data_IF_807356511799
#
_entry.id   IF_807356511799
#
_cell.length_a   1.000
_cell.length_b   1.000
_cell.length_c   1.000
_cell.angle_alpha   90.00
_cell.angle_beta   90.00
_cell.angle_gamma   90.00
#
_symmetry.space_group_name_H-M   'P 1'
#
loop_
_entity.id
_entity.type
_entity.pdbx_description
1 polymer ?
#
# COMPACT_ATOMS: atom_id res chain seq x y z
N UNK A 1 -5.97 48.10 52.74
CA UNK A 1 -4.79 47.48 52.52
C UNK A 1 -4.05 47.38 51.45
N UNK A 2 -3.25 47.48 50.99
CA UNK A 2 -2.59 47.67 49.44
C UNK A 2 -1.05 47.83 49.90
N UNK A 3 -0.16 46.80 49.27
CA UNK A 3 1.16 46.73 48.87
C UNK A 3 1.48 47.33 47.18
N UNK A 4 2.52 48.18 47.15
CA UNK A 4 2.94 48.93 46.26
C UNK A 4 3.70 48.62 45.06
N UNK A 5 3.50 49.10 44.26
CA UNK A 5 4.21 49.23 42.42
C UNK A 5 6.05 49.59 42.64
N UNK A 6 6.96 49.76 41.88
CA UNK A 6 7.74 50.97 41.61
C UNK A 6 9.09 50.16 41.83
N UNK A 7 10.38 50.44 41.07
CA UNK A 7 10.89 50.91 39.72
C UNK A 7 12.03 51.02 39.67
N UNK A 8 12.65 51.28 38.23
CA UNK A 8 13.89 51.91 37.95
C UNK A 8 14.36 51.23 36.69
N UNK A 9 14.03 51.98 35.32
CA UNK A 9 14.86 52.66 35.28
C UNK A 9 16.41 52.59 34.86
N UNK A 10 16.63 53.03 33.77
CA UNK A 10 17.73 53.78 33.05
C UNK A 10 18.07 53.78 31.16
N UNK A 11 18.77 54.92 30.77
CA UNK A 11 17.95 55.70 30.10
C UNK A 11 19.86 54.99 28.66
N UNK A 12 19.22 54.96 27.71
CA UNK A 12 20.32 55.25 26.15
C UNK A 12 21.21 56.60 26.70
N UNK A 13 22.69 56.39 25.68
CA UNK A 13 23.47 57.56 24.87
C UNK A 13 24.14 56.12 23.47
N UNK A 14 24.76 57.13 22.84
CA UNK A 14 24.78 56.72 21.09
C UNK A 14 26.50 56.32 21.07
N UNK A 15 26.32 55.76 20.10
CA UNK A 15 27.75 55.60 19.34
C UNK A 15 28.42 54.84 17.94
N UNK A 16 28.41 55.17 17.03
CA UNK A 16 28.47 54.57 15.80
C UNK A 16 30.05 53.83 15.46
N UNK A 17 30.00 52.65 14.28
CA UNK A 17 30.78 52.30 13.83
C UNK A 17 32.40 52.41 13.71
N UNK A 18 33.59 51.24 14.41
CA UNK A 18 34.50 50.71 13.05
C UNK A 18 34.50 49.16 13.64
N UNK A 19 35.07 48.83 12.80
CA UNK A 19 36.15 47.98 12.42
C UNK A 19 36.12 46.46 13.21
N UNK A 20 36.05 45.65 12.81
CA UNK A 20 36.32 43.62 12.73
C UNK A 20 38.24 43.59 12.30
N UNK A 21 38.61 42.80 12.82
CA UNK A 21 39.02 41.36 12.46
C UNK A 21 39.29 40.63 13.17
N UNK A 22 39.05 39.07 13.02
CA UNK A 22 40.01 37.78 13.00
C UNK A 22 40.17 37.15 14.21
N UNK A 23 39.10 36.10 13.91
CA UNK A 23 39.37 34.80 14.42
C UNK A 23 38.69 33.62 15.32
N UNK A 24 37.65 33.11 14.36
CA UNK A 24 37.23 31.32 14.98
C UNK A 24 36.31 30.68 13.98
N UNK A 25 36.90 30.08 12.98
CA UNK A 25 36.24 29.24 12.23
C UNK A 25 37.15 27.79 12.07
N UNK A 26 37.51 26.68 13.15
CA UNK A 26 38.28 25.76 12.35
C UNK A 26 37.68 24.55 13.08
N UNK A 27 36.31 24.98 13.74
CA UNK A 27 35.51 23.56 14.63
C UNK A 27 34.42 23.18 14.04
N UNK A 28 33.52 23.66 13.10
CA UNK A 28 32.33 23.37 12.30
C UNK A 28 32.68 22.08 11.43
N UNK A 29 33.98 22.04 10.17
CA UNK A 29 33.91 21.50 9.53
C UNK A 29 34.51 20.02 9.47
N UNK A 30 35.12 20.09 11.19
CA UNK A 30 35.36 18.73 10.96
C UNK A 30 34.41 17.62 11.77
N UNK A 31 33.31 18.09 12.08
CA UNK A 31 31.88 16.99 12.54
C UNK A 31 31.50 16.98 11.32
N UNK A 32 31.28 17.35 10.65
CA UNK A 32 30.44 17.09 9.08
C UNK A 32 31.27 16.21 8.47
N UNK A 33 32.27 15.87 8.23
CA UNK A 33 33.24 15.03 7.94
C UNK A 33 33.01 13.45 8.38
N UNK A 34 32.73 13.62 10.10
CA UNK A 34 32.68 12.78 10.11
C UNK A 34 31.41 11.76 10.14
N UNK A 35 30.72 12.55 10.38
CA UNK A 35 29.03 12.02 9.97
C UNK A 35 28.81 11.37 8.11
N UNK A 36 29.35 12.28 7.39
CA UNK A 36 28.87 11.71 6.04
C UNK A 36 30.06 10.38 5.78
N UNK A 37 31.01 10.42 6.80
CA UNK A 37 31.56 8.92 6.33
C UNK A 37 31.33 7.75 6.73
N UNK A 38 30.10 8.28 8.34
CA UNK A 38 29.67 6.84 8.93
C UNK A 38 28.23 6.71 7.91
N UNK A 39 27.61 7.25 7.09
CA UNK A 39 26.70 7.05 6.36
C UNK A 39 27.21 6.44 5.42
N UNK A 40 28.40 6.57 4.67
CA UNK A 40 28.70 5.57 3.60
C UNK A 40 29.03 4.22 3.96
N UNK A 41 29.41 4.32 5.06
CA UNK A 41 30.24 3.27 5.72
C UNK A 41 28.90 2.67 5.94
N UNK A 42 27.52 2.87 6.26
CA UNK A 42 26.28 1.61 6.76
C UNK A 42 25.55 1.59 5.37
N UNK A 43 25.91 2.26 4.12
CA UNK A 43 25.36 2.51 3.05
C UNK A 43 26.02 1.03 2.41
N UNK A 44 27.64 1.42 2.43
CA UNK A 44 28.34 0.15 1.79
C UNK A 44 28.08 -1.38 2.47
N UNK A 45 28.12 -0.85 3.75
CA UNK A 45 27.55 -2.43 4.50
C UNK A 45 26.43 -3.01 4.55
N UNK A 46 25.42 -2.31 3.93
CA UNK A 46 24.34 -2.69 4.13
C UNK A 46 24.14 -2.93 2.16
N UNK A 47 24.85 -3.36 1.30
CA UNK A 47 25.42 -3.28 -0.06
C UNK A 47 25.58 -4.65 0.28
N UNK A 48 26.73 -5.32 1.04
CA UNK A 48 27.79 -6.06 1.38
C UNK A 48 27.17 -7.58 2.44
N UNK A 49 25.69 -7.30 2.54
CA UNK A 49 24.70 -8.34 3.21
C UNK A 49 24.03 -9.48 2.30
N UNK A 50 24.56 -9.99 1.68
CA UNK A 50 23.72 -11.14 0.47
C UNK A 50 22.77 -12.04 1.91
N UNK A 51 21.35 -11.75 2.00
CA UNK A 51 20.58 -11.67 3.05
C UNK A 51 18.95 -11.70 2.78
N UNK A 52 18.95 -10.10 1.80
CA UNK A 52 17.60 -9.13 2.04
C UNK A 52 17.09 -8.96 0.71
N UNK A 53 17.12 -10.14 0.05
CA UNK A 53 16.27 -10.49 -0.85
C UNK A 53 14.98 -11.04 -0.77
N UNK A 54 14.36 -10.39 0.14
CA UNK A 54 12.73 -10.27 0.27
C UNK A 54 12.36 -8.56 -0.65
N UNK A 55 12.44 -9.00 -1.98
CA UNK A 55 11.27 -7.85 -2.65
C UNK A 55 11.34 -6.64 -1.75
N UNK A 56 12.24 -5.81 -2.43
CA UNK A 56 12.26 -4.21 -2.75
C UNK A 56 10.46 -3.80 -3.29
N UNK A 57 9.70 -3.10 -2.89
CA UNK A 57 8.67 -3.13 -3.80
C UNK A 57 8.64 -1.72 -4.43
N UNK A 58 9.40 -0.90 -4.31
CA UNK A 58 9.49 0.75 -5.06
C UNK A 58 10.38 0.70 -6.31
N UNK A 59 11.43 0.49 -6.76
CA UNK A 59 12.03 0.20 -7.97
C UNK A 59 12.32 -0.95 -8.97
N UNK A 60 11.04 -1.65 -9.27
CA UNK A 60 11.55 -2.92 -9.85
C UNK A 60 11.25 -3.33 -10.84
N UNK A 61 11.07 -3.87 -12.30
CA UNK A 61 10.26 -4.38 -13.52
C UNK A 61 9.43 -5.82 -12.75
N UNK A 62 9.52 -5.70 -11.37
CA UNK A 62 8.47 -7.16 -10.46
C UNK A 62 7.27 -6.07 -10.49
N UNK A 63 6.14 -7.40 -10.90
CA UNK A 63 4.63 -6.69 -10.64
C UNK A 63 4.25 -6.30 -9.38
N UNK A 64 4.10 -5.06 -8.82
CA UNK A 64 3.78 -5.26 -7.45
C UNK A 64 2.66 -5.81 -6.85
N UNK A 65 2.32 -5.98 -5.69
CA UNK A 65 1.38 -6.47 -4.96
C UNK A 65 0.08 -5.79 -5.46
N UNK A 66 0.07 -4.16 -5.34
CA UNK A 66 -0.72 -2.94 -6.31
C UNK A 66 -1.53 -3.55 -6.90
N UNK A 67 -0.24 -3.86 -8.82
CA UNK A 67 -0.80 -4.10 -9.41
C UNK A 67 -1.49 -5.68 -9.74
N UNK A 68 -1.16 -6.71 -9.29
CA UNK A 68 -1.73 -7.56 -8.71
C UNK A 68 -3.23 -7.91 -8.14
N UNK A 69 -3.38 -6.75 -7.27
CA UNK A 69 -4.28 -6.34 -6.93
C UNK A 69 -5.50 -5.46 -8.03
N UNK A 70 -5.08 -4.88 -8.29
CA UNK A 70 -5.93 -4.37 -9.56
C UNK A 70 -6.06 -5.09 -10.86
N UNK A 71 -5.50 -6.15 -11.01
CA UNK A 71 -5.13 -7.14 -12.18
C UNK A 71 -6.82 -8.35 -11.73
N UNK A 72 -7.10 -8.78 -10.29
CA UNK A 72 -7.29 -9.54 -9.96
C UNK A 72 -8.88 -9.36 -9.86
N UNK A 73 -9.07 -7.70 -9.08
CA UNK A 73 -10.24 -7.27 -9.18
C UNK A 73 -11.36 -6.94 -10.45
N UNK A 74 -10.16 -6.19 -11.44
CA UNK A 74 -11.04 -6.17 -12.65
C UNK A 74 -11.22 -7.70 -13.36
N UNK A 75 -10.45 -8.90 -13.10
CA UNK A 75 -10.72 -10.02 -13.46
C UNK A 75 -12.05 -10.38 -12.71
N UNK A 76 -12.42 -10.55 -11.48
CA UNK A 76 -13.22 -11.08 -10.80
C UNK A 76 -14.71 -10.38 -10.86
N UNK A 77 -14.36 -9.57 -10.97
CA UNK A 77 -15.68 -8.20 -11.79
C UNK A 77 -16.26 -8.70 -12.70
N UNK A 78 -15.20 -9.35 -14.04
CA UNK A 78 -16.23 -9.46 -15.41
C UNK A 78 -16.45 -10.80 -15.21
N UNK A 79 -15.60 -11.72 -14.24
CA UNK A 79 -16.38 -13.02 -14.06
C UNK A 79 -17.75 -13.10 -13.05
N UNK A 80 -17.73 -12.34 -12.43
CA UNK A 80 -18.90 -12.26 -11.65
C UNK A 80 -20.08 -11.46 -12.78
N UNK A 81 -19.76 -10.54 -13.39
CA UNK A 81 -20.44 -9.72 -14.47
C UNK A 81 -21.24 -10.74 -15.13
N UNK A 82 -20.31 -11.31 -16.07
CA UNK A 82 -20.60 -12.40 -16.96
C UNK A 82 -21.58 -13.62 -16.37
N UNK A 83 -21.47 -14.19 -14.80
CA UNK A 83 -22.54 -14.91 -14.37
C UNK A 83 -23.70 -14.11 -14.32
N UNK A 84 -23.65 -13.21 -14.02
CA UNK A 84 -25.07 -12.50 -13.77
C UNK A 84 -25.79 -12.07 -15.16
N UNK A 85 -24.89 -11.59 -16.25
CA UNK A 85 -25.98 -11.72 -17.92
C UNK A 85 -25.89 -12.69 -18.18
N UNK A 86 -25.48 -14.01 -17.79
CA UNK A 86 -26.44 -15.48 -18.20
C UNK A 86 -27.24 -15.54 -17.43
N UNK A 87 -27.23 -15.29 -16.02
CA UNK A 87 -28.40 -15.95 -15.15
C UNK A 87 -29.50 -14.79 -15.31
N UNK A 88 -29.55 -13.71 -16.00
CA UNK A 88 -30.37 -12.70 -15.97
C UNK A 88 -31.11 -12.79 -17.72
N UNK A 89 -30.53 -14.04 -18.11
CA UNK A 89 -31.17 -14.62 -19.99
C UNK A 89 -30.45 -13.47 -20.74
N UNK A 90 -29.76 -12.62 -20.32
CA UNK A 90 -29.03 -11.62 -21.66
C UNK A 90 -27.91 -11.93 -21.93
N UNK A 91 -28.11 -12.09 -23.31
CA UNK A 91 -26.85 -12.08 -24.37
C UNK A 91 -25.47 -11.05 -24.00
N UNK A 92 -24.32 -12.35 -23.52
CA UNK A 92 -23.42 -11.64 -22.93
C UNK A 92 -22.32 -10.94 -23.69
N UNK A 93 -22.62 -9.44 -23.69
CA UNK A 93 -21.85 -8.55 -23.94
C UNK A 93 -20.34 -8.46 -24.11
N UNK A 94 -19.60 -9.38 -23.63
CA UNK A 94 -18.19 -9.88 -23.46
C UNK A 94 -17.92 -10.90 -23.69
N UNK A 95 -17.08 -11.01 -25.08
CA UNK A 95 -16.87 -12.43 -25.84
C UNK A 95 -15.95 -13.24 -24.60
N UNK A 96 -16.36 -14.49 -24.57
CA UNK A 96 -15.62 -15.67 -23.74
C UNK A 96 -14.01 -15.77 -24.04
N UNK A 97 -13.77 -15.16 -24.88
CA UNK A 97 -12.25 -15.45 -25.76
C UNK A 97 -11.51 -14.29 -25.39
N UNK A 98 -11.70 -13.13 -24.59
CA UNK A 98 -10.87 -12.31 -24.06
C UNK A 98 -9.85 -12.61 -22.46
N UNK A 99 -10.44 -14.06 -21.68
CA UNK A 99 -9.94 -15.17 -20.44
C UNK A 99 -9.27 -15.85 -20.53
N UNK A 100 -8.72 -16.32 -21.59
CA UNK A 100 -7.75 -17.53 -21.81
C UNK A 100 -6.85 -16.73 -20.74
N UNK A 101 -6.28 -17.57 -19.88
CA UNK A 101 -4.85 -17.73 -19.42
C UNK A 101 -3.54 -17.50 -19.57
N UNK A 102 -4.11 -17.46 -21.05
CA UNK A 102 -2.79 -17.15 -21.98
C UNK A 102 -2.63 -15.35 -22.65
N UNK A 103 -3.43 -14.93 -21.76
CA UNK A 103 -3.75 -13.26 -22.05
C UNK A 103 -3.29 -12.53 -21.22
N UNK A 104 -2.01 -13.26 -19.93
CA UNK A 104 -1.59 -12.41 -19.35
C UNK A 104 -1.01 -10.93 -19.77
N UNK A 105 -0.88 -10.36 -21.10
CA UNK A 105 -0.52 -9.48 -21.41
C UNK A 105 -1.46 -8.37 -22.01
N UNK A 106 -2.78 -8.29 -22.11
CA UNK A 106 -3.84 -7.77 -22.78
C UNK A 106 -4.61 -7.15 -21.66
N UNK A 107 -4.36 -5.56 -21.15
CA UNK A 107 -4.52 -4.51 -20.19
C UNK A 107 -6.13 -4.43 -19.94
N UNK A 108 -6.66 -5.08 -19.25
CA UNK A 108 -7.89 -5.13 -18.50
C UNK A 108 -7.80 -3.45 -18.06
N UNK A 109 -8.85 -2.73 -18.76
CA UNK A 109 -8.92 -1.10 -18.01
C UNK A 109 -10.24 -1.23 -16.94
N UNK A 110 -10.55 -0.16 -16.39
CA UNK A 110 -11.84 -0.38 -15.40
C UNK A 110 -12.99 0.12 -16.33
N UNK A 111 -12.68 0.93 -17.34
CA UNK A 111 -13.88 1.60 -17.95
C UNK A 111 -14.34 0.55 -19.00
N UNK A 112 -12.91 -0.40 -19.82
CA UNK A 112 -13.44 -1.38 -20.39
C UNK A 112 -14.51 -2.20 -19.41
N UNK A 113 -14.01 -2.22 -18.40
CA UNK A 113 -14.92 -3.80 -17.33
C UNK A 113 -16.08 -2.78 -17.18
N UNK A 114 -16.00 -1.89 -16.74
CA UNK A 114 -17.30 -1.17 -16.43
C UNK A 114 -18.62 -0.94 -17.38
N UNK A 115 -18.13 -0.90 -18.75
CA UNK A 115 -18.93 -0.40 -19.90
C UNK A 115 -19.23 -1.88 -20.24
N UNK A 116 -18.39 -2.81 -20.44
CA UNK A 116 -19.34 -3.97 -20.75
C UNK A 116 -19.98 -4.83 -19.55
N UNK A 117 -19.65 -4.42 -18.77
CA UNK A 117 -20.91 -4.94 -17.32
C UNK A 117 -21.92 -3.95 -17.32
N UNK A 118 -21.99 -2.52 -18.08
CA UNK A 118 -23.66 -1.82 -18.10
C UNK A 118 -24.51 -2.08 -18.88
N UNK A 119 -25.82 -2.57 -18.81
CA UNK A 119 -26.44 -2.94 -19.44
C UNK A 119 -27.20 -1.60 -20.54
N UNK A 120 -26.97 -0.22 -20.34
CA UNK A 120 -26.78 0.78 -21.15
C UNK A 120 -25.57 1.40 -20.97
N UNK A 121 -24.66 1.12 -21.56
CA UNK A 121 -23.10 1.77 -21.43
C UNK A 121 -22.79 2.47 -19.91
N UNK A 122 -23.79 2.74 -18.89
CA UNK A 122 -23.49 2.71 -17.81
C UNK A 122 -23.30 4.52 -17.76
N UNK A 123 -23.64 4.48 -16.48
CA UNK A 123 -23.43 6.36 -16.15
C UNK A 123 -21.93 6.86 -16.54
N UNK A 124 -21.33 7.44 -16.14
CA UNK A 124 -20.12 8.71 -16.57
C UNK A 124 -19.83 8.36 -14.77
N UNK A 125 -20.99 8.37 -14.19
CA UNK A 125 -20.87 8.49 -12.44
C UNK A 125 -20.92 7.15 -12.07
N UNK A 126 -21.21 6.41 -12.84
CA UNK A 126 -21.00 4.53 -12.63
C UNK A 126 -19.92 4.12 -12.67
N UNK A 127 -18.91 5.12 -14.00
CA UNK A 127 -17.54 4.50 -14.14
C UNK A 127 -16.69 5.40 -13.62
N UNK A 128 -16.69 6.03 -12.88
CA UNK A 128 -16.06 6.92 -11.60
C UNK A 128 -16.43 6.51 -10.44
N UNK A 129 -16.97 5.71 -9.92
CA UNK A 129 -17.63 5.34 -8.84
C UNK A 129 -17.01 3.61 -8.81
N UNK A 130 -16.85 3.19 -9.75
CA UNK A 130 -16.11 1.72 -9.74
C UNK A 130 -14.65 2.24 -10.23
N UNK A 131 -14.17 3.03 -10.77
CA UNK A 131 -12.53 3.37 -11.23
C UNK A 131 -11.94 3.92 -9.40
N UNK A 132 -13.02 4.38 -8.64
CA UNK A 132 -12.77 4.68 -7.55
C UNK A 132 -12.58 3.59 -6.48
N UNK A 133 -13.48 2.52 -6.41
CA UNK A 133 -13.52 1.13 -5.87
C UNK A 133 -12.58 0.46 -5.84
N UNK A 134 -12.10 0.22 -7.11
CA UNK A 134 -10.61 -0.37 -7.79
C UNK A 134 -9.44 0.32 -6.97
N UNK A 135 -9.50 1.59 -7.18
CA UNK A 135 -8.18 2.55 -6.61
C UNK A 135 -8.35 1.92 -5.05
N UNK A 136 -9.36 2.63 -3.95
CA UNK A 136 -9.46 1.88 -2.99
C UNK A 136 -8.82 0.81 -2.31
N UNK A 137 -9.30 -0.20 -2.89
CA UNK A 137 -8.66 -1.58 -3.23
C UNK A 137 -7.02 -1.52 -2.62
N UNK A 138 -6.77 -0.93 -4.18
CA UNK A 138 -4.98 -1.58 -4.45
C UNK A 138 -4.44 -0.18 -3.60
N UNK A 139 -4.97 0.87 -3.22
CA UNK A 139 -4.14 1.36 -2.22
C UNK A 139 -3.69 1.29 -1.09
N UNK A 140 -5.21 1.24 -0.57
CA UNK A 140 -5.48 0.05 1.04
C UNK A 140 -4.32 -1.05 0.87
N UNK A 141 -4.35 -1.71 0.24
CA UNK A 141 -3.36 -2.80 0.19
C UNK A 141 -1.54 -2.55 -0.18
N UNK A 142 -0.98 -1.43 -0.91
CA UNK A 142 0.02 -0.36 -1.25
C UNK A 142 0.08 0.03 0.90
N UNK A 143 -0.94 0.40 1.29
CA UNK A 143 -0.97 1.06 2.37
C UNK A 143 -0.27 0.24 3.71
N UNK A 144 -0.37 -0.90 3.32
CA UNK A 144 -0.12 -2.00 4.49
C UNK A 144 1.74 -2.15 4.86
N UNK A 145 2.53 -1.91 3.65
CA UNK A 145 3.85 -1.47 3.89
C UNK A 145 4.26 -0.15 4.45
N UNK A 146 3.23 0.73 4.06
CA UNK A 146 3.79 2.09 5.10
C UNK A 146 3.68 1.78 6.42
N UNK A 147 1.75 1.89 6.81
CA UNK A 147 1.20 1.83 8.08
C UNK A 147 1.83 0.86 9.08
N UNK A 148 1.89 -0.17 8.39
CA UNK A 148 2.49 -1.75 9.03
C UNK A 148 3.79 -2.45 8.61
N UNK A 149 4.70 -1.53 8.37
CA UNK A 149 6.08 -1.81 8.31
C UNK A 149 6.90 -2.35 8.88
N UNK A 150 6.68 -2.64 10.33
CA UNK A 150 7.49 -3.28 11.19
C UNK A 150 6.18 -4.56 11.54
N UNK A 151 5.39 -5.16 11.27
CA UNK A 151 4.19 -5.13 11.83
C UNK A 151 4.28 -7.19 10.90
N UNK A 152 5.10 -7.82 11.62
CA UNK A 152 5.54 -8.90 11.61
C UNK A 152 3.89 -10.26 10.71
N UNK A 153 3.09 -9.97 11.59
CA UNK A 153 1.44 -10.60 11.17
C UNK A 153 0.83 -9.73 9.76
N UNK A 154 1.50 -8.55 9.25
CA UNK A 154 0.62 -8.33 8.10
C UNK A 154 1.37 -8.44 7.31
N UNK A 155 2.97 -8.79 7.73
CA UNK A 155 3.43 -9.18 6.32
C UNK A 155 3.88 -10.60 6.51
N UNK A 156 3.71 -11.57 6.92
CA UNK A 156 3.98 -12.70 7.05
C UNK A 156 5.36 -13.14 7.09
N UNK A 157 6.09 -12.46 7.90
CA UNK A 157 7.25 -12.54 8.74
C UNK A 157 7.47 -13.16 10.24
N UNK A 158 8.50 -13.67 10.55
CA UNK A 158 8.76 -13.97 12.43
C UNK A 158 7.79 -15.19 12.54
N UNK A 159 7.44 -15.62 11.48
CA UNK A 159 6.82 -17.29 11.66
C UNK A 159 5.63 -17.14 12.53
N UNK A 160 4.93 -16.11 12.34
CA UNK A 160 3.88 -15.64 13.13
C UNK A 160 3.14 -16.19 11.94
N UNK A 161 2.61 -17.40 12.17
CA UNK A 161 1.40 -17.68 10.78
C UNK A 161 -0.25 -17.63 11.32
N UNK A 162 0.32 -17.43 12.35
CA UNK A 162 -1.09 -17.68 13.35
C UNK A 162 -1.53 -16.10 13.46
N UNK A 163 -1.51 -15.68 13.67
CA UNK A 163 -1.42 -14.12 13.69
C UNK A 163 -1.24 -13.23 12.06
N UNK A 164 -1.10 -13.95 11.66
CA UNK A 164 -1.16 -13.65 10.10
C UNK A 164 -2.48 -14.07 9.44
N UNK A 165 -2.88 -15.10 9.91
CA UNK A 165 -4.28 -15.86 9.55
C UNK A 165 -5.32 -15.60 10.38
N UNK A 166 -5.66 -15.23 11.43
CA UNK A 166 -6.15 -14.39 12.25
C UNK A 166 -7.02 -13.03 11.40
N UNK A 167 -5.52 -12.46 11.24
CA UNK A 167 -6.08 -10.78 10.11
C UNK A 167 -6.78 -11.13 9.07
N UNK A 168 -6.45 -12.15 8.65
CA UNK A 168 -6.88 -12.68 6.96
C UNK A 168 -8.43 -13.26 7.20
N UNK A 169 -8.92 -13.70 8.77
CA UNK A 169 -10.27 -14.57 8.85
C UNK A 169 -10.96 -13.56 9.82
N UNK A 170 -10.26 -12.43 10.57
CA UNK A 170 -11.34 -11.02 11.27
C UNK A 170 -11.50 -10.23 10.59
N UNK A 171 -10.43 -10.13 8.97
CA UNK A 171 -10.82 -9.25 7.93
C UNK A 171 -12.10 -9.66 7.12
N UNK A 172 -12.40 -10.75 6.95
CA UNK A 172 -13.14 -11.13 6.20
C UNK A 172 -14.28 -11.82 6.55
N UNK A 173 -14.54 -11.34 8.06
CA UNK A 173 -15.54 -11.11 8.90
C UNK A 173 -15.77 -10.03 8.83
N UNK A 174 -15.24 -8.68 8.76
CA UNK A 174 -15.52 -7.43 8.62
C UNK A 174 -15.88 -6.76 7.83
N UNK A 175 -15.06 -7.50 6.36
CA UNK A 175 -15.80 -7.36 5.51
C UNK A 175 -17.24 -7.62 5.03
N UNK A 176 -17.56 -8.99 5.69
CA UNK A 176 -19.17 -9.38 5.34
C UNK A 176 -20.14 -8.47 6.30
N UNK A 177 -19.43 -7.60 7.30
CA UNK A 177 -20.23 -7.16 8.74
C UNK A 177 -20.23 -5.85 7.62
N UNK A 178 -19.60 -5.15 7.57
CA UNK A 178 -19.41 -4.09 6.69
C UNK A 178 -20.24 -3.62 5.10
N UNK A 179 -20.35 -4.69 4.59
CA UNK A 179 -21.15 -5.55 3.12
C UNK A 179 -23.03 -5.33 4.11
N UNK A 180 -22.98 -5.67 4.78
CA UNK A 180 -24.28 -5.74 5.47
C UNK A 180 -25.50 -4.85 6.40
N UNK A 181 -23.87 -3.99 6.65
CA UNK A 181 -24.49 -2.27 6.87
C UNK A 181 -23.57 -0.92 5.53
N UNK A 182 -23.76 -1.90 4.23
CA UNK A 182 -23.96 -1.27 3.20
C UNK A 182 -22.36 -0.20 3.33
N UNK A 183 -21.80 -0.15 4.23
CA UNK A 183 -20.08 0.49 4.36
C UNK A 183 -19.55 -0.50 3.40
N UNK A 184 -19.55 0.28 2.35
CA UNK A 184 -19.14 -0.20 1.17
C UNK A 184 -17.54 0.41 0.96
N UNK A 185 -17.12 1.44 1.50
CA UNK A 185 -15.93 1.81 1.42
C UNK A 185 -14.46 1.24 2.54
N UNK A 186 -15.57 0.95 3.71
CA UNK A 186 -15.12 0.12 4.62
C UNK A 186 -14.30 -1.01 4.30
N UNK A 187 -15.37 -1.81 3.68
CA UNK A 187 -15.25 -3.34 3.04
C UNK A 187 -14.25 -3.13 1.92
N UNK A 188 -14.29 -1.98 0.91
CA UNK A 188 -12.72 -2.21 -0.08
C UNK A 188 -11.65 -2.17 0.59
N UNK A 189 -11.57 -0.94 1.75
CA UNK A 189 -10.54 -0.72 2.14
C UNK A 189 -9.69 -2.49 3.42
N UNK A 190 -10.63 -2.79 3.95
CA UNK A 190 -10.47 -4.42 4.54
C UNK A 190 -9.92 -5.01 3.59
N UNK A 191 -10.98 -5.04 2.30
CA UNK A 191 -10.27 -5.97 1.31
C UNK A 191 -8.79 -5.80 0.77
N UNK A 192 -8.49 -4.42 0.75
CA UNK A 192 -7.05 -4.31 0.30
C UNK A 192 -6.02 -4.61 1.44
N UNK A 193 -6.67 -4.29 2.38
CA UNK A 193 -5.41 -4.90 3.58
C UNK A 193 -5.34 -6.49 3.83
N UNK A 194 -6.06 -7.18 3.84
CA UNK A 194 -6.30 -8.94 3.59
C UNK A 194 -5.53 -9.01 2.19
N UNK A 195 -5.78 -8.31 1.09
CA UNK A 195 -5.12 -8.81 -0.15
C UNK A 195 -3.71 -8.84 0.02
N UNK A 196 -3.13 -7.41 0.62
CA UNK A 196 -1.41 -7.65 1.13
C UNK A 196 -0.84 -8.90 1.76
N UNK A 197 -1.65 -8.71 2.96
CA UNK A 197 -1.10 -9.90 3.60
C UNK A 197 -1.05 -11.48 2.79
N UNK A 198 -2.25 -11.48 2.50
CA UNK A 198 -2.42 -12.90 1.59
C UNK A 198 -1.28 -13.16 0.12
N UNK A 199 -0.77 -11.83 -0.27
CA UNK A 199 0.21 -11.78 -1.11
C UNK A 199 1.39 -11.64 -0.64
N UNK A 200 1.70 -11.52 0.54
CA UNK A 200 3.02 -11.62 1.23
C UNK A 200 3.20 -13.06 2.11
N UNK A 201 2.06 -13.71 2.11
CA UNK A 201 2.27 -14.80 2.43
C UNK A 201 2.96 -15.72 1.11
N UNK A 202 2.56 -15.41 -0.12
CA UNK A 202 2.76 -16.72 -1.27
C UNK A 202 4.21 -15.81 -1.60
N UNK A 203 4.76 -14.71 -1.44
CA UNK A 203 6.07 -13.90 -1.73
C UNK A 203 7.40 -14.71 -0.64
N UNK A 204 6.82 -14.26 1.01
CA UNK A 204 7.45 -15.36 1.42
C UNK A 204 7.86 -16.27 2.59
N UNK A 205 6.52 -17.32 1.95
CA UNK A 205 6.44 -18.79 2.23
C UNK A 205 7.09 -19.67 1.22
N UNK A 206 7.51 -21.02 1.11
CA UNK A 206 7.60 -22.21 0.23
C UNK A 206 6.66 -22.53 -0.51
N UNK A 207 5.37 -21.96 -0.45
CA UNK A 207 4.16 -22.55 -1.14
C UNK A 207 4.07 -23.43 -2.12
N UNK A 208 4.58 -22.41 -2.74
CA UNK A 208 4.86 -22.80 -4.65
C UNK A 208 5.93 -23.74 -4.85
N UNK A 209 6.86 -23.44 -4.22
CA UNK A 209 8.21 -24.37 -4.24
C UNK A 209 8.25 -25.56 -3.96
N UNK A 210 6.98 -25.76 -2.90
CA UNK A 210 6.95 -27.54 -2.69
C UNK A 210 5.79 -27.55 -3.43
N UNK A 211 5.35 -27.45 -5.03
CA UNK A 211 4.83 -28.25 -5.61
C UNK A 211 3.10 -27.54 -5.45
N UNK A 212 2.92 -26.71 -4.63
CA UNK A 212 1.08 -26.93 -4.30
C UNK A 212 0.93 -26.20 -5.54
N UNK A 213 -0.07 -26.68 -6.30
CA UNK A 213 -1.00 -26.31 -7.50
C UNK A 213 -2.13 -25.14 -6.91
N UNK A 214 -2.80 -25.10 -5.92
CA UNK A 214 -3.80 -24.47 -5.19
C UNK A 214 -3.55 -23.73 -4.28
N UNK A 215 -4.34 -22.64 -3.98
CA UNK A 215 -4.35 -21.38 -2.89
C UNK A 215 -4.60 -22.45 -1.65
N UNK A 216 -3.43 -21.92 -0.77
CA UNK A 216 -3.69 -22.37 0.73
C UNK A 216 -4.90 -22.09 1.19
N UNK A 217 -5.75 -22.84 1.20
CA UNK A 217 -7.38 -22.96 2.04
C UNK A 217 -7.47 -22.70 3.57
N UNK A 218 -6.24 -23.17 4.06
CA UNK A 218 -6.23 -22.79 5.50
C UNK A 218 -5.43 -21.17 6.28
N UNK A 219 -5.40 -20.45 4.80
CA UNK A 219 -5.63 -19.06 5.40
C UNK A 219 -6.37 -18.24 5.25
N UNK A 220 -8.00 -18.76 5.12
CA UNK A 220 -9.18 -18.43 5.12
C UNK A 220 -10.33 -19.01 5.84
N UNK A 221 -9.93 -20.01 6.54
CA UNK A 221 -10.61 -20.78 7.04
C UNK A 221 -10.66 -21.15 8.56
#
# INVERSE_FOLDING_TARGET
>A
HSPPSSSSSLIHITGVQKDVPFHTTLTSVATASTLMGWTLHVLLLGLLLPGLQAFKPLLGNSITHRKITEMAILRKTTEVCQALAITEGRDSPIPLVVFSLKQIGRRLSASKVQRACSHNNGSLESAVNFKASIITMYVSNAEVDVIYHQSDRHHFKGEDLTGSRALITDGMASIKANIRQENFISARFTLGMICHTLQDFYSNSNWIELENKHPNTNLIR
#
